data_IF_298456513421
#
_entry.id   IF_298456513421
#
_cell.length_a   1.000
_cell.length_b   1.000
_cell.length_c   1.000
_cell.angle_alpha   90.00
_cell.angle_beta   90.00
_cell.angle_gamma   90.00
#
_symmetry.space_group_name_H-M   'P 1'
#
loop_
_entity.id
_entity.type
_entity.pdbx_description
1 polymer ?
#
# COMPACT_ATOMS: atom_id res chain seq x y z
N UNK A 1 -11.41 14.26 15.83
CA UNK A 1 -11.94 14.24 17.02
C UNK A 1 -11.54 12.90 18.26
N UNK A 2 -11.55 11.55 18.01
CA UNK A 2 -11.13 10.66 19.37
C UNK A 2 -9.91 11.08 19.46
N UNK A 3 -8.73 11.41 18.52
CA UNK A 3 -7.33 11.58 19.12
C UNK A 3 -7.51 12.92 19.64
N UNK A 4 -7.98 14.19 19.83
CA UNK A 4 -8.29 15.15 20.70
C UNK A 4 -8.51 14.66 22.09
N UNK A 5 -9.71 13.64 22.29
CA UNK A 5 -10.11 13.68 23.10
C UNK A 5 -9.00 12.30 24.10
N UNK A 6 -8.48 11.51 23.58
CA UNK A 6 -7.36 10.73 23.72
C UNK A 6 -6.23 11.16 24.47
N UNK A 7 -5.72 12.24 23.59
CA UNK A 7 -4.45 13.54 23.99
C UNK A 7 -5.31 13.91 25.42
N UNK A 8 -6.39 14.66 25.60
CA UNK A 8 -6.94 15.23 26.61
C UNK A 8 -6.40 14.57 28.08
N UNK A 9 -7.34 13.15 27.90
CA UNK A 9 -7.27 12.05 29.20
C UNK A 9 -5.88 11.88 29.11
N UNK A 10 -4.60 11.31 28.54
CA UNK A 10 -3.56 11.47 28.98
C UNK A 10 -2.96 12.09 29.61
N UNK A 11 -2.89 13.93 28.77
CA UNK A 11 -2.45 14.61 30.01
C UNK A 11 -3.40 14.74 31.20
N UNK A 12 -4.71 14.53 31.22
CA UNK A 12 -5.41 14.44 32.61
C UNK A 12 -4.90 13.26 33.28
N UNK A 13 -4.58 12.24 33.01
CA UNK A 13 -4.07 11.03 33.47
C UNK A 13 -2.84 11.18 34.06
N UNK A 14 -1.70 11.89 33.19
CA UNK A 14 -0.37 12.39 33.69
C UNK A 14 -0.10 13.15 35.03
N UNK A 15 -1.50 13.60 34.94
CA UNK A 15 -1.49 15.04 36.08
C UNK A 15 -2.35 14.28 37.15
N UNK A 16 -2.57 12.60 37.37
CA UNK A 16 -2.48 12.07 38.41
C UNK A 16 -4.65 12.52 38.84
N UNK A 17 -5.32 12.70 37.84
CA UNK A 17 -6.42 13.37 37.54
C UNK A 17 -7.33 12.05 37.81
N UNK A 18 -8.47 11.91 38.90
CA UNK A 18 -9.44 10.66 38.54
C UNK A 18 -10.51 11.04 37.41
N UNK A 19 -10.41 9.75 36.58
CA UNK A 19 -11.22 9.27 35.47
C UNK A 19 -12.67 9.46 35.25
N UNK A 20 -13.29 9.86 36.50
CA UNK A 20 -14.51 10.64 36.73
C UNK A 20 -14.81 11.91 35.90
N UNK A 21 -13.30 12.87 37.10
CA UNK A 21 -13.13 14.11 36.65
C UNK A 21 -13.35 14.23 35.12
N UNK A 22 -11.96 13.19 34.94
CA UNK A 22 -12.01 13.89 33.34
C UNK A 22 -13.08 13.64 32.38
N UNK A 23 -14.18 12.73 32.89
CA UNK A 23 -15.21 12.38 31.78
C UNK A 23 -15.95 13.74 32.38
N UNK A 24 -15.98 14.26 33.19
CA UNK A 24 -17.00 14.99 33.34
C UNK A 24 -17.01 16.26 32.88
N UNK A 25 -15.72 16.86 32.94
CA UNK A 25 -14.57 17.79 32.03
C UNK A 25 -15.13 17.92 30.77
N UNK A 26 -15.13 16.32 30.44
CA UNK A 26 -15.28 15.92 29.26
C UNK A 26 -17.10 16.37 28.40
N UNK A 27 -17.48 16.06 29.36
CA UNK A 27 -18.85 16.31 29.29
C UNK A 27 -19.81 17.31 29.38
N UNK A 28 -19.14 18.31 30.24
CA UNK A 28 -19.33 19.88 30.31
C UNK A 28 -19.15 20.91 29.33
N UNK A 29 -17.96 20.46 28.69
CA UNK A 29 -17.18 20.72 27.30
C UNK A 29 -18.07 20.41 26.16
N UNK A 30 -18.45 19.17 26.00
CA UNK A 30 -18.50 18.81 24.51
C UNK A 30 -20.26 17.80 24.35
N UNK A 31 -20.31 17.61 26.19
CA UNK A 31 -21.87 17.33 26.01
C UNK A 31 -22.81 15.33 25.50
N UNK A 32 -22.85 15.30 24.61
CA UNK A 32 -23.43 14.60 23.45
C UNK A 32 -22.11 13.63 22.77
N UNK A 33 -21.18 14.77 22.61
CA UNK A 33 -20.16 14.23 21.37
C UNK A 33 -19.29 13.92 22.69
N UNK A 34 -19.50 13.81 23.54
CA UNK A 34 -18.39 13.47 24.52
C UNK A 34 -18.23 12.13 24.85
N UNK A 35 -17.06 11.27 24.66
CA UNK A 35 -16.37 9.68 25.04
C UNK A 35 -17.44 9.48 26.47
N UNK A 36 -18.02 8.05 26.75
CA UNK A 36 -18.58 7.46 27.51
C UNK A 36 -17.41 7.46 28.34
N UNK A 37 -17.94 7.35 29.92
CA UNK A 37 -16.86 7.03 30.93
C UNK A 37 -16.52 5.81 30.56
N UNK A 38 -16.83 4.84 30.85
CA UNK A 38 -16.25 3.62 29.93
C UNK A 38 -15.24 3.64 29.21
N UNK A 39 -15.17 4.47 28.35
CA UNK A 39 -14.34 4.69 27.45
C UNK A 39 -13.07 5.64 27.89
N UNK A 40 -13.18 6.90 28.77
CA UNK A 40 -12.41 7.37 29.49
C UNK A 40 -11.70 6.55 30.47
N UNK A 41 -11.94 6.18 31.04
CA UNK A 41 -11.41 5.20 32.32
C UNK A 41 -10.81 4.01 31.84
N UNK A 42 -11.00 3.24 30.39
CA UNK A 42 -10.25 2.51 29.91
C UNK A 42 -8.76 3.52 29.29
N UNK A 43 -8.83 4.59 28.40
CA UNK A 43 -8.16 5.23 28.35
C UNK A 43 -6.89 6.06 29.54
N UNK A 44 -7.35 6.01 30.27
CA UNK A 44 -6.58 6.37 31.40
C UNK A 44 -6.36 5.26 32.00
N UNK A 45 -6.52 4.33 31.91
CA UNK A 45 -5.75 2.48 32.51
C UNK A 45 -4.81 2.55 31.66
N UNK A 46 -4.63 2.81 30.03
CA UNK A 46 -3.44 2.68 28.98
C UNK A 46 -2.30 3.56 29.89
N UNK A 47 -2.82 4.95 29.65
CA UNK A 47 -1.73 5.75 29.98
C UNK A 47 -1.07 5.54 31.46
N UNK A 48 -1.60 4.60 32.26
CA UNK A 48 -1.62 4.93 33.87
C UNK A 48 -0.78 3.10 33.44
N UNK A 49 -0.94 2.38 32.39
CA UNK A 49 -0.35 1.18 32.42
C UNK A 49 1.31 1.14 31.05
N UNK A 50 1.26 2.18 30.83
CA UNK A 50 2.87 3.16 30.57
C UNK A 50 2.56 3.14 28.88
N UNK A 51 1.28 2.89 28.21
CA UNK A 51 0.92 3.33 26.44
C UNK A 51 1.29 4.75 26.03
N UNK A 52 2.23 5.35 25.23
CA UNK A 52 2.63 6.22 24.67
C UNK A 52 1.35 7.15 23.36
N UNK A 53 1.10 5.77 22.62
CA UNK A 53 0.65 6.17 21.66
C UNK A 53 -1.22 6.56 21.56
N UNK A 54 -1.61 7.54 21.21
CA UNK A 54 -2.85 7.96 20.60
C UNK A 54 -3.32 7.96 19.70
N UNK A 55 -3.09 7.15 18.69
CA UNK A 55 -3.41 6.96 17.54
C UNK A 55 -4.46 5.14 17.78
N UNK A 56 -4.86 5.05 17.14
CA UNK A 56 -5.62 3.36 17.21
C UNK A 56 -4.29 2.45 16.76
N UNK A 57 -3.99 1.57 17.47
CA UNK A 57 -2.63 0.37 16.93
C UNK A 57 -3.56 0.07 15.32
N UNK A 58 -2.78 -0.49 14.56
CA UNK A 58 -3.07 -1.48 13.25
C UNK A 58 -4.38 -2.07 14.02
N UNK A 59 -5.41 -1.80 13.65
CA UNK A 59 -6.41 -2.65 13.62
C UNK A 59 -5.72 -4.14 12.99
N UNK A 60 -5.71 -5.28 13.30
CA UNK A 60 -6.09 -6.56 12.33
C UNK A 60 -7.18 -6.92 12.19
N UNK A 61 -7.10 -6.26 10.51
CA UNK A 61 -7.73 -6.89 9.94
C UNK A 61 -8.09 -8.48 9.20
N UNK A 62 -8.87 -8.83 8.41
CA UNK A 62 -9.32 -10.36 8.01
C UNK A 62 -7.68 -10.70 7.87
N UNK A 63 -6.87 -11.54 8.02
CA UNK A 63 -5.65 -12.24 8.15
C UNK A 63 -5.35 -12.07 6.35
N UNK A 64 -4.62 -11.50 5.65
CA UNK A 64 -4.15 -11.43 4.44
C UNK A 64 -2.99 -12.79 4.24
N UNK A 65 -3.45 -14.22 4.72
CA UNK A 65 -2.63 -15.15 5.13
C UNK A 65 -2.18 -15.28 3.33
N UNK A 66 -2.64 -15.33 2.87
CA UNK A 66 -2.45 -15.65 0.96
C UNK A 66 -1.16 -15.22 0.70
N UNK A 67 -0.43 -14.00 0.95
CA UNK A 67 0.32 -13.40 0.43
C UNK A 67 2.05 -13.78 1.15
N UNK A 68 2.41 -14.87 1.43
CA UNK A 68 3.15 -15.32 1.72
C UNK A 68 4.50 -14.98 0.80
N UNK A 69 5.78 -14.63 1.41
CA UNK A 69 6.81 -14.46 0.74
C UNK A 69 6.85 -15.29 -0.73
N UNK A 70 6.89 -16.31 -0.52
CA UNK A 70 6.97 -17.64 -1.49
C UNK A 70 6.12 -17.48 -2.72
N UNK A 71 4.36 -17.07 -2.62
CA UNK A 71 3.76 -16.71 -3.54
C UNK A 71 4.12 -15.50 -3.91
N UNK A 72 4.56 -14.49 -3.46
CA UNK A 72 4.68 -13.07 -4.29
C UNK A 72 6.05 -13.59 -5.03
N UNK A 73 7.33 -14.48 -4.46
CA UNK A 73 8.36 -14.78 -5.54
C UNK A 73 8.03 -15.63 -6.62
N UNK A 74 6.99 -16.50 -6.32
CA UNK A 74 6.76 -17.43 -7.65
C UNK A 74 6.31 -16.48 -8.66
N UNK A 75 4.83 -15.80 -8.59
CA UNK A 75 4.52 -14.61 -9.51
C UNK A 75 5.06 -13.90 -9.61
N UNK A 76 6.26 -13.08 -8.96
CA UNK A 76 7.65 -12.49 -9.65
C UNK A 76 8.30 -13.20 -10.57
N UNK A 77 8.87 -13.88 -10.55
CA UNK A 77 9.03 -15.54 -11.39
C UNK A 77 8.41 -15.30 -13.08
N UNK A 78 7.03 -15.49 -12.55
CA UNK A 78 6.34 -15.94 -14.28
C UNK A 78 6.12 -14.66 -14.69
N UNK A 79 5.66 -13.75 -14.08
CA UNK A 79 6.01 -12.40 -14.91
C UNK A 79 6.58 -11.87 -15.18
N UNK A 80 8.12 -12.22 -14.80
CA UNK A 80 9.21 -11.69 -15.42
C UNK A 80 9.91 -12.67 -16.20
N UNK A 81 9.43 -13.60 -16.46
CA UNK A 81 9.71 -14.45 -17.81
C UNK A 81 8.55 -13.91 -18.68
N UNK A 82 7.44 -13.86 -18.50
CA UNK A 82 6.90 -13.65 -19.54
C UNK A 82 5.48 -12.53 -19.45
N UNK A 83 6.12 -11.08 -19.93
CA UNK A 83 5.39 -9.74 -19.63
C UNK A 83 3.79 -9.67 -20.18
N UNK A 84 3.28 -10.92 -20.77
CA UNK A 84 1.76 -10.92 -21.00
C UNK A 84 0.92 -11.80 -20.75
N UNK A 85 0.99 -12.57 -19.58
CA UNK A 85 0.86 -13.00 -18.43
C UNK A 85 -0.55 -12.20 -17.65
N UNK A 86 -1.63 -13.09 -17.73
CA UNK A 86 -3.14 -12.39 -17.40
C UNK A 86 -3.28 -12.83 -16.10
N UNK A 87 -4.45 -12.07 -15.07
CA UNK A 87 -4.39 -12.56 -13.73
C UNK A 87 -5.23 -13.90 -13.53
N UNK A 88 -5.91 -14.43 -14.62
CA UNK A 88 -6.47 -15.93 -14.83
C UNK A 88 -5.49 -17.29 -15.04
N UNK A 89 -4.53 -16.66 -15.72
CA UNK A 89 -3.12 -17.53 -15.71
C UNK A 89 -2.27 -18.05 -14.60
N UNK A 90 -2.34 -16.67 -14.15
CA UNK A 90 -1.43 -17.06 -12.68
C UNK A 90 -2.34 -17.21 -11.61
N UNK A 91 -3.16 -17.27 -11.20
CA UNK A 91 -4.54 -18.09 -10.54
C UNK A 91 -4.41 -19.53 -10.60
N UNK A 92 -4.47 -20.05 -12.13
CA UNK A 92 -4.09 -21.30 -12.28
C UNK A 92 -2.86 -21.96 -12.07
N UNK A 93 -1.71 -21.04 -12.07
CA UNK A 93 -0.34 -21.88 -11.71
C UNK A 93 -0.49 -21.41 -10.23
N UNK A 94 -1.01 -20.38 -9.89
CA UNK A 94 -0.47 -20.75 -7.80
C UNK A 94 -1.29 -20.90 -7.14
N UNK A 95 -2.83 -21.49 -7.59
CA UNK A 95 -3.78 -21.73 -6.48
C UNK A 95 -4.32 -20.47 -5.97
N UNK A 96 -4.14 -19.40 -6.34
CA UNK A 96 -4.67 -18.24 -5.52
C UNK A 96 -6.06 -17.13 -6.30
N UNK A 97 -6.59 -16.87 -5.01
CA UNK A 97 -7.65 -15.69 -5.87
C UNK A 97 -7.29 -14.74 -6.46
N UNK A 98 -8.26 -13.68 -7.67
CA UNK A 98 -8.03 -12.96 -8.03
C UNK A 98 -7.37 -12.02 -7.03
N UNK A 99 -8.17 -11.80 -6.38
CA UNK A 99 -7.83 -10.55 -5.46
C UNK A 99 -6.20 -10.45 -4.72
N UNK A 100 -6.13 -11.64 -4.46
CA UNK A 100 -4.79 -12.27 -3.97
C UNK A 100 -3.65 -11.45 -5.40
N UNK A 101 -3.83 -12.06 -6.18
CA UNK A 101 -3.29 -12.37 -7.34
C UNK A 101 -2.99 -10.93 -7.61
N UNK A 102 -4.27 -10.06 -7.91
CA UNK A 102 -4.09 -8.47 -8.27
C UNK A 102 -3.50 -7.63 -6.76
N UNK A 103 -3.65 -8.08 -5.95
CA UNK A 103 -2.45 -7.10 -4.63
C UNK A 103 -1.26 -7.66 -4.65
N UNK A 104 -0.84 -8.78 -5.19
CA UNK A 104 0.72 -9.15 -5.03
C UNK A 104 1.21 -8.35 -6.18
N UNK A 105 0.71 -8.19 -7.22
CA UNK A 105 0.82 -7.28 -8.71
C UNK A 105 1.02 -6.20 -7.95
N UNK A 106 0.13 -5.48 -7.37
CA UNK A 106 -0.12 -3.93 -7.63
C UNK A 106 0.57 -3.64 -6.19
N UNK A 107 0.56 -3.73 -4.88
CA UNK A 107 0.92 -3.37 -3.83
C UNK A 107 2.39 -4.29 -3.03
N UNK A 108 2.70 -5.27 -3.76
CA UNK A 108 3.64 -6.34 -3.11
C UNK A 108 5.00 -5.84 -4.22
N UNK A 109 4.40 -6.19 -5.58
CA UNK A 109 5.49 -5.98 -6.88
C UNK A 109 5.49 -4.50 -7.39
N UNK A 110 4.38 -4.05 -7.34
CA UNK A 110 4.10 -2.39 -7.89
C UNK A 110 4.17 -2.02 -9.14
N UNK A 111 3.81 -3.44 -9.94
CA UNK A 111 3.54 -3.62 -10.76
C UNK A 111 1.91 -2.95 -11.60
N UNK A 112 1.78 -2.33 -12.65
CA UNK A 112 0.94 -1.97 -13.49
C UNK A 112 1.00 -2.25 -14.96
N UNK A 113 -0.32 -2.78 -15.22
CA UNK A 113 -0.69 -2.93 -16.91
C UNK A 113 -0.67 -1.85 -17.97
N UNK A 114 0.15 -2.51 -18.91
CA UNK A 114 0.37 -1.67 -19.84
C UNK A 114 -0.26 -2.22 -21.09
N UNK A 115 -0.67 -1.23 -22.11
CA UNK A 115 -1.20 -1.73 -23.32
C UNK A 115 0.03 -2.06 -24.88
N UNK A 116 0.35 -3.18 -25.20
CA UNK A 116 1.28 -2.80 -25.91
C UNK A 116 0.60 -2.06 -27.56
N UNK A 117 1.97 -2.05 -27.54
CA UNK A 117 2.30 -1.21 -28.89
C UNK A 117 1.89 -1.75 -30.20
N UNK A 118 1.09 -1.57 -30.99
CA UNK A 118 1.16 -1.54 -32.56
C UNK A 118 2.74 -1.52 -33.17
N UNK A 119 3.00 -2.78 -33.55
CA UNK A 119 3.79 -2.95 -34.38
C UNK A 119 3.74 -3.01 -35.68
N UNK A 120 3.76 -1.96 -37.17
CA UNK A 120 3.48 -2.29 -38.15
C UNK A 120 3.76 -3.14 -39.07
N UNK A 121 5.51 -3.81 -38.53
CA UNK A 121 5.75 -4.57 -39.42
C UNK A 121 6.99 -5.88 -38.37
N UNK A 122 6.41 -6.86 -38.37
CA UNK A 122 7.75 -7.91 -37.76
C UNK A 122 9.26 -7.85 -38.90
N UNK A 123 9.95 -7.16 -38.45
CA UNK A 123 11.01 -7.08 -38.74
C UNK A 123 12.45 -8.36 -38.79
N UNK A 124 12.60 -8.98 -39.93
CA UNK A 124 13.86 -9.77 -40.37
C UNK A 124 15.39 -9.25 -39.38
N UNK A 125 15.84 -9.86 -39.06
CA UNK A 125 17.70 -9.70 -38.65
C UNK A 125 17.94 -8.70 -39.26
N UNK A 126 17.98 -9.08 -40.91
CA UNK A 126 19.01 -8.40 -41.92
C UNK A 126 18.32 -7.11 -41.84
N UNK A 127 16.75 -6.48 -41.67
CA UNK A 127 16.29 -5.40 -41.76
C UNK A 127 16.18 -4.52 -40.65
N UNK A 128 16.85 -5.24 -39.56
CA UNK A 128 16.80 -4.08 -38.51
C UNK A 128 18.32 -3.31 -38.36
N UNK A 129 19.19 -4.82 -38.67
CA UNK A 129 20.67 -4.31 -39.05
C UNK A 129 20.89 -3.21 -40.09
N UNK A 130 19.96 -2.86 -41.18
CA UNK A 130 20.19 -2.32 -42.23
C UNK A 130 19.60 -0.86 -41.59
N UNK A 131 18.33 -1.20 -41.41
CA UNK A 131 17.59 0.59 -40.67
C UNK A 131 18.56 1.12 -39.68
N UNK A 132 19.33 0.47 -38.54
CA UNK A 132 20.54 1.29 -37.51
C UNK A 132 21.38 1.75 -38.28
N UNK A 133 22.15 1.09 -39.13
CA UNK A 133 23.02 1.48 -40.56
C UNK A 133 22.75 2.99 -41.25
N UNK A 134 21.24 2.87 -41.57
CA UNK A 134 21.10 3.72 -42.16
C UNK A 134 20.87 5.44 -41.12
N UNK A 135 20.10 4.65 -39.65
CA UNK A 135 19.69 5.47 -39.01
C UNK A 135 21.34 6.40 -38.50
N UNK A 136 22.40 5.69 -38.25
CA UNK A 136 23.77 6.36 -37.93
C UNK A 136 24.12 7.34 -38.99
N UNK A 137 24.26 6.70 -40.32
CA UNK A 137 24.53 7.42 -41.32
C UNK A 137 23.93 8.59 -41.29
N UNK A 138 22.21 9.00 -41.59
CA UNK A 138 21.90 10.58 -41.06
C UNK A 138 21.86 10.65 -40.19
N UNK A 139 22.03 10.39 -38.80
CA UNK A 139 22.42 11.25 -37.53
C UNK A 139 23.62 11.71 -38.01
N UNK A 140 24.74 11.32 -38.35
CA UNK A 140 26.37 11.77 -38.49
C UNK A 140 26.11 13.15 -39.85
N UNK A 141 25.07 12.50 -41.03
CA UNK A 141 25.05 13.71 -41.87
C UNK A 141 24.32 15.06 -41.38
N UNK A 142 23.58 14.90 -40.23
CA UNK A 142 22.71 15.49 -39.62
C UNK A 142 23.78 16.72 -38.84
N UNK A 143 24.62 15.82 -37.96
CA UNK A 143 25.41 16.28 -36.80
C UNK A 143 26.20 17.03 -38.15
N UNK A 144 26.99 16.71 -39.18
CA UNK A 144 27.88 17.25 -40.08
C UNK A 144 26.80 19.05 -40.79
N UNK A 145 26.09 18.88 -40.60
CA UNK A 145 25.02 20.15 -41.01
C UNK A 145 24.64 19.75 -42.31
N UNK A 146 24.72 18.49 -42.92
CA UNK A 146 24.10 18.02 -44.14
C UNK A 146 22.78 17.51 -44.21
#
# INVERSE_FOLDING_TARGET
>A
DKENFRFYVKVRTALNIEGRTIHDELRTVFGDEAPSYRTVARWAQWFREGREEIEDEERSGRSVTESTLENIEEIRSIVSDHSHVTIAELQEHTDLSYGTVHRILSDHLELRKITARYIPKQLKDYQRSERLRICKENLSRFAEGR
#
